data_IF_094649748098
#
_entry.id   IF_094649748098
#
_cell.length_a   1.000
_cell.length_b   1.000
_cell.length_c   1.000
_cell.angle_alpha   90.00
_cell.angle_beta   90.00
_cell.angle_gamma   90.00
#
_symmetry.space_group_name_H-M   'P 1'
#
loop_
_entity.id
_entity.type
_entity.pdbx_description
1 polymer ?
#
# COMPACT_ATOMS: atom_id res chain seq x y z
N UNK A 1 -4.04 -12.49 21.38
CA UNK A 1 -2.50 -11.56 20.26
C UNK A 1 -2.53 -12.55 19.35
N UNK A 2 -2.44 -12.54 18.10
CA UNK A 2 -2.68 -13.58 17.30
C UNK A 2 -1.11 -13.76 17.00
N UNK A 3 -0.90 -15.09 16.67
CA UNK A 3 0.41 -15.70 16.15
C UNK A 3 0.73 -15.35 15.25
N UNK A 4 2.40 -15.17 15.05
CA UNK A 4 2.82 -14.78 13.63
C UNK A 4 2.48 -15.26 12.40
N UNK A 5 1.95 -16.75 12.27
CA UNK A 5 1.51 -17.32 11.40
C UNK A 5 -0.15 -16.64 11.01
N UNK A 6 -0.44 -16.62 11.77
CA UNK A 6 -1.90 -16.08 11.55
C UNK A 6 -2.10 -14.30 10.65
N UNK A 7 -0.96 -13.70 11.57
CA UNK A 7 -0.75 -12.17 10.78
C UNK A 7 -0.24 -12.37 9.76
N UNK A 8 0.87 -13.39 9.45
CA UNK A 8 1.66 -13.79 7.77
C UNK A 8 0.36 -14.24 6.71
N UNK A 9 -0.55 -14.75 7.73
CA UNK A 9 -2.25 -15.42 6.25
C UNK A 9 -2.89 -14.07 5.85
N UNK A 10 -3.06 -13.23 7.25
CA UNK A 10 -3.71 -11.86 6.89
C UNK A 10 -3.16 -11.11 5.84
N UNK A 11 -1.52 -10.68 6.39
CA UNK A 11 -1.16 -10.08 5.40
C UNK A 11 -1.06 -10.44 3.88
N UNK A 12 -1.03 -11.75 3.79
CA UNK A 12 -1.09 -12.59 2.35
C UNK A 12 -2.68 -12.55 1.86
N UNK A 13 -3.49 -12.66 2.38
CA UNK A 13 -4.93 -12.03 1.77
C UNK A 13 -4.81 -10.69 1.47
N UNK A 14 -4.67 -10.16 2.20
CA UNK A 14 -4.47 -8.49 1.66
C UNK A 14 -3.59 -7.88 0.69
N UNK A 15 -2.35 -8.79 0.62
CA UNK A 15 -1.54 -8.59 -0.22
C UNK A 15 -2.58 -8.64 -1.94
N UNK A 16 -3.04 -9.69 -1.75
CA UNK A 16 -4.02 -10.22 -3.02
C UNK A 16 -4.90 -9.06 -3.63
N UNK A 17 -5.87 -8.12 -1.96
CA UNK A 17 -6.51 -7.47 -2.62
C UNK A 17 -5.75 -6.14 -2.59
N UNK A 18 -4.73 -5.92 -2.31
CA UNK A 18 -4.23 -4.66 -2.49
C UNK A 18 -3.77 -4.80 -3.95
N UNK A 19 -3.09 -5.87 -4.61
CA UNK A 19 -2.68 -6.09 -5.65
C UNK A 19 -3.63 -5.71 -6.77
N UNK A 20 -5.10 -6.62 -6.77
CA UNK A 20 -6.13 -6.46 -7.63
C UNK A 20 -6.26 -5.17 -7.25
N UNK A 21 -6.69 -4.76 -6.30
CA UNK A 21 -7.02 -3.07 -6.81
C UNK A 21 -6.21 -1.98 -7.09
N UNK A 22 -5.01 -2.21 -7.29
CA UNK A 22 -4.29 -1.54 -7.57
C UNK A 22 -3.87 -1.56 -9.26
N UNK A 23 -4.73 -3.16 -9.79
CA UNK A 23 -4.14 -3.42 -11.15
C UNK A 23 -5.67 -3.47 -12.06
N UNK A 24 -6.66 -3.38 -11.34
CA UNK A 24 -8.08 -3.60 -11.77
C UNK A 24 -8.70 -2.47 -11.33
N UNK A 25 -9.08 -2.19 -10.90
CA UNK A 25 -9.65 -1.30 -9.87
C UNK A 25 -9.09 0.21 -9.62
N UNK A 26 -7.94 0.94 -10.23
CA UNK A 26 -7.47 1.67 -10.36
C UNK A 26 -6.57 2.45 -12.13
N UNK A 27 -7.01 3.47 -12.10
CA UNK A 27 -6.25 4.17 -13.04
C UNK A 27 -4.97 5.44 -13.00
N UNK A 28 -4.11 5.58 -14.13
CA UNK A 28 -3.27 6.86 -13.92
C UNK A 28 -3.86 7.90 -14.60
N UNK A 29 -3.83 9.13 -14.74
CA UNK A 29 -3.92 10.14 -15.63
C UNK A 29 -2.80 11.13 -15.85
N UNK A 30 -2.18 11.58 -16.72
CA UNK A 30 -1.56 12.84 -17.03
C UNK A 30 -1.78 14.22 -16.22
N UNK A 31 -1.07 14.17 -15.68
CA UNK A 31 -1.43 15.67 -14.88
C UNK A 31 -0.65 17.07 -16.22
N UNK A 32 -1.82 17.03 -16.74
CA UNK A 32 -1.38 18.19 -17.76
C UNK A 32 -0.67 19.97 -17.42
N UNK A 33 -1.02 20.01 -15.73
CA UNK A 33 -0.55 21.47 -15.50
C UNK A 33 0.78 21.80 -14.81
N UNK A 34 1.27 20.39 -14.66
CA UNK A 34 2.94 21.05 -14.56
C UNK A 34 3.68 21.56 -15.23
N UNK A 35 3.99 22.80 -15.39
CA UNK A 35 4.64 23.97 -16.36
C UNK A 35 6.46 23.28 -16.41
N UNK A 36 6.83 22.38 -15.19
CA UNK A 36 8.01 21.67 -15.11
C UNK A 36 7.82 20.00 -16.04
N UNK A 37 8.23 20.34 -17.27
CA UNK A 37 8.68 18.89 -18.36
C UNK A 37 9.71 18.61 -17.35
N UNK A 38 9.43 17.24 -16.60
CA UNK A 38 10.37 16.56 -16.00
C UNK A 38 10.20 14.78 -16.74
N UNK A 39 11.42 14.86 -17.20
CA UNK A 39 11.58 13.95 -18.03
C UNK A 39 10.89 12.58 -17.89
N UNK A 40 9.64 12.72 -18.40
CA UNK A 40 8.96 11.02 -17.87
C UNK A 40 7.16 11.66 -17.88
N UNK A 41 7.17 12.88 -17.62
CA UNK A 41 5.67 13.39 -17.42
C UNK A 41 5.46 13.23 -15.93
N UNK A 42 4.11 13.92 -15.22
CA UNK A 42 3.98 13.40 -13.64
C UNK A 42 2.77 12.77 -14.43
N UNK A 43 2.18 12.10 -13.28
CA UNK A 43 0.67 10.86 -13.36
C UNK A 43 0.04 11.13 -11.75
N UNK A 44 -0.79 11.16 -11.90
CA UNK A 44 -1.76 11.02 -10.91
C UNK A 44 -3.07 9.71 -10.78
N UNK A 45 -3.37 9.77 -9.79
CA UNK A 45 -4.40 8.58 -10.11
C UNK A 45 -5.78 9.35 -10.51
N UNK A 46 -6.51 8.45 -11.03
CA UNK A 46 -7.81 8.92 -11.47
C UNK A 46 -8.73 8.63 -10.62
N UNK A 47 -9.68 9.67 -10.80
CA UNK A 47 -10.80 8.86 -9.82
C UNK A 47 -11.39 8.28 -10.13
N UNK A 48 -11.72 7.20 -8.59
CA UNK A 48 -12.62 6.03 -8.87
C UNK A 48 -13.72 6.04 -8.86
N UNK A 49 -14.50 5.48 -9.62
CA UNK A 49 -15.67 5.14 -9.54
C UNK A 49 -16.25 4.72 -8.17
N UNK A 50 -17.95 5.15 -7.61
CA UNK A 50 -18.66 5.03 -6.97
C UNK A 50 -18.30 3.64 -5.71
N UNK A 51 -18.00 2.77 -6.77
CA UNK A 51 -17.88 1.27 -6.45
C UNK A 51 -16.68 0.80 -5.95
N UNK A 52 -15.62 1.45 -6.87
CA UNK A 52 -14.14 1.15 -6.26
C UNK A 52 -13.93 2.18 -5.20
N UNK A 53 -14.47 3.12 -4.70
CA UNK A 53 -14.61 4.19 -3.33
C UNK A 53 -14.99 3.35 -2.38
N UNK A 54 -15.74 2.49 -2.77
CA UNK A 54 -16.50 1.91 -1.21
C UNK A 54 -15.08 0.31 -1.44
N UNK A 55 -14.97 -0.39 -1.97
CA UNK A 55 -13.85 -1.15 -2.01
C UNK A 55 -11.91 -0.58 -1.88
N UNK A 56 -12.26 0.65 -1.89
CA UNK A 56 -10.91 1.11 -1.73
C UNK A 56 -11.10 1.15 0.46
N UNK A 57 -12.18 1.99 0.74
CA UNK A 57 -13.04 2.34 1.76
C UNK A 57 -12.56 0.50 2.91
N UNK A 58 -13.22 0.04 2.20
CA UNK A 58 -12.89 -1.18 2.69
C UNK A 58 -11.59 -2.18 2.91
N UNK A 59 -10.99 -2.00 2.10
CA UNK A 59 -9.34 -2.58 1.62
C UNK A 59 -8.36 -1.43 2.79
N UNK A 60 -8.63 0.13 2.92
CA UNK A 60 -8.06 0.36 4.20
C UNK A 60 -8.42 0.14 5.25
N UNK A 61 -9.49 -0.13 5.64
CA UNK A 61 -10.14 -0.66 6.83
C UNK A 61 -9.11 -1.88 7.56
N UNK A 62 -9.34 -2.81 6.23
CA UNK A 62 -8.64 -4.49 6.54
C UNK A 62 -7.36 -4.21 6.88
N UNK A 63 -6.65 -3.10 5.85
CA UNK A 63 -5.03 -3.22 6.09
C UNK A 63 -4.62 -2.65 7.58
N UNK A 64 -5.34 -1.25 7.97
CA UNK A 64 -5.22 -0.92 9.32
C UNK A 64 -5.33 -1.99 10.26
N UNK A 65 -6.42 -2.73 9.79
CA UNK A 65 -6.61 -3.72 11.36
C UNK A 65 -5.43 -4.51 11.41
N UNK A 66 -5.24 -5.40 10.11
CA UNK A 66 -4.08 -5.97 10.26
C UNK A 66 -2.82 -5.50 10.76
N UNK A 67 -2.10 -4.22 9.99
CA UNK A 67 -1.03 -3.47 10.25
C UNK A 67 -1.06 -2.92 11.80
N UNK A 68 -1.98 -2.87 12.53
CA UNK A 68 -1.82 -2.49 14.43
C UNK A 68 -1.48 -3.44 14.66
N UNK A 69 -2.08 -4.92 14.67
CA UNK A 69 -1.84 -5.78 15.20
C UNK A 69 -0.88 -6.45 15.15
N UNK A 70 0.32 -5.79 13.72
CA UNK A 70 1.47 -6.60 13.46
C UNK A 70 2.50 -5.64 14.25
N UNK A 71 1.81 -4.11 14.50
CA UNK A 71 2.59 -3.12 15.10
C UNK A 71 2.33 -3.38 16.73
N UNK A 72 1.52 -3.80 17.61
CA UNK A 72 1.48 -4.61 18.41
C UNK A 72 2.07 -4.92 18.90
N UNK A 73 2.34 -5.92 18.26
CA UNK A 73 3.40 -7.13 18.48
C UNK A 73 4.44 -6.46 18.50
N UNK A 74 5.58 -5.61 17.68
CA UNK A 74 6.45 -5.47 17.24
C UNK A 74 7.10 -4.48 18.82
N UNK A 75 5.88 -4.23 19.23
CA UNK A 75 5.83 -3.24 20.60
C UNK A 75 5.92 -4.54 21.65
N UNK A 76 5.36 -5.07 21.44
CA UNK A 76 5.18 -6.40 22.67
C UNK A 76 6.87 -6.56 22.58
N UNK A 77 7.61 -6.96 21.73
CA UNK A 77 8.57 -8.13 21.77
C UNK A 77 10.09 -6.57 21.91
N UNK A 78 9.58 -5.38 22.08
CA UNK A 78 10.64 -3.93 21.56
C UNK A 78 11.58 -4.20 20.45
N UNK A 79 11.19 -4.54 19.54
CA UNK A 79 11.38 -4.59 18.08
C UNK A 79 12.38 -3.15 17.54
N UNK A 80 13.49 -3.11 17.30
CA UNK A 80 14.08 -1.88 16.68
C UNK A 80 13.63 -1.44 15.82
N UNK A 81 12.67 -2.79 15.22
CA UNK A 81 12.23 -2.28 13.29
C UNK A 81 10.49 -1.62 13.83
N UNK A 82 10.45 -0.97 14.66
CA UNK A 82 9.13 -0.22 14.79
C UNK A 82 9.04 0.75 13.56
N UNK A 83 10.50 1.86 13.57
CA UNK A 83 10.07 3.16 12.83
C UNK A 83 10.21 2.63 11.28
N UNK A 84 10.65 1.64 10.76
CA UNK A 84 11.14 0.83 9.85
C UNK A 84 9.69 0.65 9.37
N UNK A 85 9.43 -0.38 10.43
CA UNK A 85 7.75 -0.81 10.06
C UNK A 85 7.02 -0.13 9.44
N UNK A 86 6.17 1.02 10.27
CA UNK A 86 5.57 2.42 10.42
C UNK A 86 5.84 3.26 8.88
N UNK A 87 7.32 3.72 8.61
CA UNK A 87 7.68 3.95 7.15
C UNK A 87 7.00 2.82 6.38
N UNK A 88 7.13 1.84 6.26
CA UNK A 88 6.63 0.60 5.11
C UNK A 88 5.12 0.95 5.02
N UNK A 89 4.38 0.89 6.25
CA UNK A 89 2.82 0.67 6.66
C UNK A 89 2.56 2.22 5.82
N UNK A 90 3.30 2.94 6.17
CA UNK A 90 2.61 4.49 5.61
C UNK A 90 2.29 4.37 4.20
N UNK A 91 3.74 3.73 3.09
CA UNK A 91 3.93 4.13 1.97
C UNK A 91 2.92 2.74 1.38
N UNK A 92 2.69 2.02 1.90
CA UNK A 92 1.25 0.61 1.35
C UNK A 92 0.26 1.64 1.64
N UNK A 93 -0.13 2.47 2.73
CA UNK A 93 -1.16 3.09 2.63
C UNK A 93 -1.67 4.09 1.55
N UNK A 94 -0.29 5.25 1.28
CA UNK A 94 -0.55 5.78 -0.11
C UNK A 94 -0.57 5.25 -1.07
N UNK A 95 -0.34 3.89 -1.38
CA UNK A 95 -0.92 3.38 -2.31
C UNK A 95 -2.43 2.76 -2.61
N UNK A 96 -2.71 2.48 -1.28
CA UNK A 96 -4.63 2.10 -0.96
C UNK A 96 -5.12 3.16 -1.37
N UNK A 97 -4.87 4.36 -0.43
CA UNK A 97 -5.14 5.95 -0.64
C UNK A 97 -4.97 6.95 -1.73
N UNK A 98 -4.36 6.22 -2.79
CA UNK A 98 -4.19 6.93 -4.12
C UNK A 98 -3.73 8.35 -4.19
N UNK A 99 -3.28 8.87 -2.83
CA UNK A 99 -3.27 10.41 -2.71
C UNK A 99 -1.91 10.88 -3.07
N UNK A 100 -0.96 9.51 -3.37
CA UNK A 100 0.44 9.97 -3.91
C UNK A 100 0.39 10.21 -5.19
N UNK A 101 1.72 11.10 -5.54
CA UNK A 101 2.47 11.67 -7.06
C UNK A 101 2.50 10.61 -7.72
N UNK A 102 2.98 9.95 -8.90
CA UNK A 102 3.42 8.84 -9.32
C UNK A 102 4.58 9.42 -10.53
N UNK A 103 5.50 9.83 -9.42
CA UNK A 103 6.88 10.28 -10.45
C UNK A 103 7.37 9.36 -11.79
N UNK A 104 7.22 9.68 -12.40
CA UNK A 104 7.69 8.79 -13.99
C UNK A 104 7.01 7.75 -14.36
N UNK A 105 6.86 7.02 -15.59
CA UNK A 105 6.15 6.33 -15.73
C UNK A 105 6.13 4.88 -15.56
N UNK A 106 5.47 5.17 -14.51
CA UNK A 106 5.44 3.06 -13.75
C UNK A 106 3.91 2.73 -13.92
N UNK A 107 3.91 1.74 -14.74
CA UNK A 107 2.68 0.83 -14.66
C UNK A 107 2.10 0.68 -13.64
N UNK A 108 0.43 0.18 -13.76
CA UNK A 108 0.08 -0.28 -12.48
C UNK A 108 1.19 -1.47 -12.04
N UNK A 109 1.10 -2.12 -12.44
CA UNK A 109 1.47 -3.68 -12.46
C UNK A 109 3.20 -2.97 -11.39
N UNK A 110 4.11 -2.10 -11.84
CA UNK A 110 4.99 -1.64 -11.08
C UNK A 110 4.91 -1.36 -9.79
N UNK A 111 3.98 -0.42 -10.03
CA UNK A 111 3.45 0.08 -8.56
C UNK A 111 2.34 -0.59 -7.77
N UNK A 112 1.96 -1.94 -8.35
CA UNK A 112 1.40 -2.89 -7.22
C UNK A 112 2.98 -3.46 -6.68
N UNK A 113 3.69 -4.09 -7.73
CA UNK A 113 4.80 -4.40 -7.54
C UNK A 113 5.78 -3.86 -5.93
N UNK A 114 5.55 -2.30 -5.84
CA UNK A 114 6.43 -1.91 -5.18
C UNK A 114 5.16 -1.79 -3.74
N UNK A 115 4.14 -1.54 -3.82
CA UNK A 115 3.27 -2.44 -2.64
C UNK A 115 3.93 -3.68 -2.17
N UNK A 116 3.50 -4.45 -2.81
CA UNK A 116 4.36 -5.79 -2.32
C UNK A 116 5.03 -5.86 -1.88
N UNK A 117 6.40 -5.20 -2.29
CA UNK A 117 7.58 -5.15 -1.47
C UNK A 117 8.01 -4.44 -0.50
N UNK A 118 6.43 -3.50 -0.04
CA UNK A 118 6.58 -2.94 1.36
C UNK A 118 5.63 -3.69 2.47
N UNK A 119 5.03 -4.55 1.99
CA UNK A 119 4.04 -6.31 2.21
C UNK A 119 4.81 -7.15 2.95
N UNK A 120 5.86 -7.52 2.24
CA UNK A 120 7.08 -8.42 1.88
C UNK A 120 8.00 -7.66 3.17
N UNK A 121 8.46 -6.71 3.36
CA UNK A 121 9.60 -6.21 4.65
C UNK A 121 7.98 -5.96 5.56
N UNK A 122 7.41 -5.47 5.97
CA UNK A 122 5.79 -5.67 7.05
C UNK A 122 6.23 -7.15 7.41
N UNK A 123 5.95 -8.41 6.95
CA UNK A 123 6.28 -9.65 7.07
C UNK A 123 7.39 -9.90 7.42
N UNK A 124 8.66 -9.85 6.88
CA UNK A 124 9.36 -9.61 7.31
C UNK A 124 10.08 -9.43 8.51
N UNK A 125 9.76 -8.04 9.10
CA UNK A 125 9.85 -7.44 10.45
C UNK A 125 9.62 -8.44 11.70
N UNK A 126 8.16 -8.61 11.03
CA UNK A 126 7.76 -9.60 11.85
C UNK A 126 8.24 -11.37 12.57
N UNK A 127 9.64 -11.20 12.11
CA UNK A 127 10.00 -12.55 12.45
C UNK A 127 11.09 -12.10 13.57
#
# INVERSE_FOLDING_TARGET
>A
MKNVDELKKDYQMIEERIMRFITEHSAVVYAVDSGDIVEGGIFTWAALSSDDRILQAQLRLDYIAVSELARQRLEHIHSRYIADFDRSREMVLRYIRQDSILLKILTLEATAEVAKNELYLQKFLLT
#
